data_IF_767036942817
#
_entry.id   IF_767036942817
#
_cell.length_a   1.000
_cell.length_b   1.000
_cell.length_c   1.000
_cell.angle_alpha   90.00
_cell.angle_beta   90.00
_cell.angle_gamma   90.00
#
_symmetry.space_group_name_H-M   'P 1'
#
loop_
_entity.id
_entity.type
_entity.pdbx_description
1 polymer ?
#
# COMPACT_ATOMS: atom_id res chain seq x y z
N UNK A 1 1.07 1.78 15.04
CA UNK A 1 0.69 0.29 14.22
C UNK A 1 0.92 -0.57 14.63
N UNK A 2 -0.59 -1.55 14.67
CA UNK A 2 -0.51 -2.93 15.39
C UNK A 2 -0.39 -3.85 14.13
N UNK A 3 0.74 -4.81 14.54
CA UNK A 3 0.56 -5.83 13.45
C UNK A 3 0.10 -7.05 14.06
N UNK A 4 -0.45 -7.91 13.40
CA UNK A 4 -0.47 -9.26 13.59
C UNK A 4 0.41 -10.42 12.92
N UNK A 5 0.87 -11.05 13.15
CA UNK A 5 1.53 -12.19 12.63
C UNK A 5 0.72 -13.29 12.74
N UNK A 6 0.78 -14.19 11.80
CA UNK A 6 0.16 -15.22 10.93
C UNK A 6 0.79 -16.23 10.16
N UNK A 7 1.58 -15.94 9.29
CA UNK A 7 2.90 -16.21 8.63
C UNK A 7 3.58 -15.53 8.23
N UNK A 8 5.02 -15.91 7.92
CA UNK A 8 6.36 -15.16 7.99
C UNK A 8 6.09 -14.21 7.20
N UNK A 9 5.60 -13.99 5.92
CA UNK A 9 5.89 -13.41 4.78
C UNK A 9 4.69 -12.33 4.68
N UNK A 10 3.76 -12.78 4.89
CA UNK A 10 2.31 -11.53 5.36
C UNK A 10 2.49 -10.94 7.02
N UNK A 11 2.02 -9.70 6.42
CA UNK A 11 1.88 -8.83 7.61
C UNK A 11 0.37 -8.23 7.92
N UNK A 12 0.04 -7.76 8.74
CA UNK A 12 -1.42 -7.18 8.85
C UNK A 12 -0.91 -5.66 9.66
N UNK A 13 -1.66 -4.87 9.26
CA UNK A 13 -0.99 -3.46 10.19
C UNK A 13 -2.46 -2.43 10.21
N UNK A 14 -2.84 -1.89 11.50
CA UNK A 14 -3.92 -0.77 11.63
C UNK A 14 -3.17 0.44 11.98
N UNK A 15 -4.28 1.06 11.39
CA UNK A 15 -4.03 3.03 12.13
C UNK A 15 -5.10 2.90 13.16
N UNK A 16 -4.52 3.02 14.07
CA UNK A 16 -5.78 3.41 15.17
C UNK A 16 -5.58 4.43 15.81
N UNK A 17 -6.56 5.60 16.30
CA UNK A 17 -6.73 6.99 17.03
C UNK A 17 -7.81 6.65 18.22
N UNK A 18 -7.38 7.00 19.16
CA UNK A 18 -8.33 6.63 20.71
C UNK A 18 -8.62 5.16 20.99
N UNK A 19 -8.55 4.23 19.90
CA UNK A 19 -8.71 2.77 20.35
C UNK A 19 -9.97 2.63 18.96
N UNK A 20 -9.75 3.63 18.01
CA UNK A 20 -10.76 2.95 16.43
C UNK A 20 -10.05 3.07 15.80
N UNK A 21 -10.03 2.42 14.85
CA UNK A 21 -9.24 1.69 13.75
C UNK A 21 -9.72 2.82 12.41
N UNK A 22 -8.70 3.25 12.23
CA UNK A 22 -9.19 4.22 11.14
C UNK A 22 -8.64 3.84 9.71
N UNK A 23 -7.74 3.18 9.17
CA UNK A 23 -7.59 2.27 8.42
C UNK A 23 -6.21 0.48 8.56
N UNK A 24 -6.44 -0.20 7.41
CA UNK A 24 -6.33 -1.45 7.29
C UNK A 24 -4.92 -1.49 6.01
N UNK A 25 -3.94 -2.18 6.46
CA UNK A 25 -3.23 -2.65 5.34
C UNK A 25 -2.35 -4.09 5.66
N UNK A 26 -2.49 -5.07 4.63
CA UNK A 26 -2.26 -6.07 4.70
C UNK A 26 -0.81 -6.03 3.43
N UNK A 27 0.25 -6.75 3.82
CA UNK A 27 1.61 -6.72 2.99
C UNK A 27 2.12 -8.13 3.17
N UNK A 28 2.76 -8.06 1.73
CA UNK A 28 3.69 -9.91 1.47
C UNK A 28 4.83 -9.08 1.46
N UNK A 29 5.83 -9.88 2.06
CA UNK A 29 7.01 -9.58 1.84
C UNK A 29 8.23 -9.85 1.60
N UNK A 30 8.13 -11.37 0.98
CA UNK A 30 9.14 -11.91 0.58
C UNK A 30 8.90 -12.83 -0.90
N UNK A 31 7.63 -12.81 -1.24
CA UNK A 31 7.78 -13.65 -3.10
C UNK A 31 7.10 -13.03 -3.78
N UNK A 32 6.75 -11.31 -3.51
CA UNK A 32 6.72 -10.77 -4.73
C UNK A 32 7.59 -9.76 -5.33
N UNK A 33 7.82 -9.51 -6.27
CA UNK A 33 9.56 -8.97 -6.96
C UNK A 33 8.59 -7.79 -7.84
N UNK A 34 9.77 -6.73 -8.30
CA UNK A 34 9.35 -5.56 -8.58
C UNK A 34 9.44 -6.11 -9.98
N UNK A 35 8.15 -5.38 -10.85
CA UNK A 35 7.73 -5.73 -12.25
C UNK A 35 8.58 -4.68 -13.07
N UNK A 36 9.06 -3.75 -12.62
CA UNK A 36 9.90 -2.49 -12.69
C UNK A 36 11.47 -2.81 -13.20
N UNK A 37 12.08 -3.36 -11.53
CA UNK A 37 13.98 -3.58 -11.76
C UNK A 37 13.20 -5.17 -11.65
N UNK A 38 13.63 -5.68 -12.43
CA UNK A 38 13.10 -7.40 -12.69
C UNK A 38 13.95 -7.75 -11.71
N UNK A 39 12.95 -8.88 -10.94
CA UNK A 39 13.83 -9.67 -10.32
C UNK A 39 14.40 -8.97 -8.53
N UNK A 40 13.96 -8.18 -8.30
CA UNK A 40 14.50 -7.46 -7.24
C UNK A 40 13.35 -7.15 -6.05
N UNK A 41 13.57 -7.97 -5.16
CA UNK A 41 12.59 -8.01 -4.09
C UNK A 41 11.53 -6.30 -3.85
N UNK A 42 10.28 -6.81 -3.31
CA UNK A 42 9.53 -5.05 -2.87
C UNK A 42 8.64 -5.77 -1.55
N UNK A 43 7.87 -5.12 -1.25
CA UNK A 43 6.77 -5.23 -0.19
C UNK A 43 5.76 -4.70 -1.30
N UNK A 44 4.90 -6.18 -1.28
CA UNK A 44 3.59 -5.81 -1.93
C UNK A 44 2.43 -5.43 -1.14
N UNK A 45 1.93 -4.78 -1.17
CA UNK A 45 0.31 -4.38 -0.58
C UNK A 45 -0.80 -5.49 -1.26
N UNK A 46 -0.94 -6.08 -0.45
CA UNK A 46 -2.48 -7.33 -0.38
C UNK A 46 -3.68 -6.44 -0.74
N UNK A 47 -3.66 -5.51 0.54
CA UNK A 47 -5.14 -5.00 0.77
C UNK A 47 -4.70 -3.67 1.64
N UNK A 48 -5.38 -2.02 0.93
CA UNK A 48 -5.55 -1.66 1.94
C UNK A 48 -7.01 -0.45 1.76
N UNK A 49 -7.13 -0.77 2.83
CA UNK A 49 -8.34 0.18 3.31
C UNK A 49 -8.63 1.11 4.36
N UNK A 50 -9.14 2.16 4.26
CA UNK A 50 -9.40 3.40 5.05
C UNK A 50 -11.08 3.25 5.43
N UNK A 51 -11.40 3.56 6.68
CA UNK A 51 -12.69 3.29 7.24
C UNK A 51 -13.63 4.53 6.70
N UNK A 52 -14.52 3.89 6.57
CA UNK A 52 -15.66 5.00 5.72
C UNK A 52 -16.00 6.37 5.98
N UNK A 53 -15.94 6.47 6.98
CA UNK A 53 -15.50 8.01 7.29
C UNK A 53 -14.03 8.53 7.16
N UNK A 54 -13.50 8.35 6.73
CA UNK A 54 -12.10 8.79 6.23
C UNK A 54 -12.36 8.69 5.06
N UNK A 55 -13.16 7.70 3.99
CA UNK A 55 -13.66 8.25 2.29
C UNK A 55 -14.39 9.72 1.90
N UNK A 56 -13.56 10.32 0.94
CA UNK A 56 -14.36 11.54 1.07
C UNK A 56 -15.45 11.84 0.05
N UNK A 57 -16.01 10.26 -0.65
CA UNK A 57 -16.92 10.07 -1.10
C UNK A 57 -18.33 10.07 -0.06
N UNK A 58 -18.08 9.73 1.39
CA UNK A 58 -19.15 9.53 2.46
C UNK A 58 -18.53 10.63 3.38
N UNK A 59 -17.74 11.40 3.34
CA UNK A 59 -17.55 12.65 4.56
C UNK A 59 -17.05 13.44 4.03
N UNK A 60 -17.25 14.47 3.99
CA UNK A 60 -16.52 15.73 4.05
C UNK A 60 -16.93 16.99 4.89
N UNK A 61 -15.62 17.39 4.92
CA UNK A 61 -14.43 16.66 5.22
C UNK A 61 -13.77 15.36 5.81
N UNK A 62 -13.52 14.38 5.71
CA UNK A 62 -12.93 13.24 6.13
C UNK A 62 -12.75 13.54 8.03
N UNK A 63 -12.85 12.83 8.78
CA UNK A 63 -12.16 12.97 10.37
C UNK A 63 -10.73 12.78 10.05
N UNK A 64 -10.06 12.13 9.43
CA UNK A 64 -9.26 11.76 9.55
C UNK A 64 -8.36 11.75 7.83
N UNK A 65 -7.83 12.52 7.38
CA UNK A 65 -7.34 12.78 6.03
C UNK A 65 -5.86 12.30 6.27
N UNK A 66 -5.39 11.65 4.96
CA UNK A 66 -4.01 10.81 4.59
C UNK A 66 -3.86 9.90 5.38
N UNK A 67 -5.10 8.79 5.78
CA UNK A 67 -5.06 7.53 6.37
C UNK A 67 -4.26 6.38 5.83
N UNK A 68 -4.71 6.53 4.04
CA UNK A 68 -4.10 5.44 2.94
C UNK A 68 -3.23 5.78 2.47
N UNK A 69 -2.52 7.19 2.72
CA UNK A 69 -1.30 7.95 2.43
C UNK A 69 -0.48 7.46 3.46
N UNK A 70 -0.26 7.86 4.78
CA UNK A 70 0.51 6.73 5.87
C UNK A 70 0.95 5.72 5.90
N UNK A 71 -0.26 5.01 5.99
CA UNK A 71 -0.11 3.68 5.72
C UNK A 71 0.81 3.21 4.53
N UNK A 72 0.80 3.72 3.56
CA UNK A 72 1.39 3.55 2.34
C UNK A 72 3.27 3.61 2.43
N UNK A 73 3.04 5.00 3.46
CA UNK A 73 4.72 5.37 3.37
C UNK A 73 5.28 4.63 4.82
N UNK A 74 4.43 3.68 5.85
CA UNK A 74 4.77 2.93 6.20
C UNK A 74 5.24 1.58 5.00
N UNK A 75 4.45 1.22 4.66
CA UNK A 75 4.94 0.07 3.74
C UNK A 75 6.41 0.88 3.02
N UNK A 76 6.57 1.76 2.88
CA UNK A 76 8.12 2.27 2.27
C UNK A 76 9.09 2.05 3.25
N UNK A 77 8.78 2.48 4.49
CA UNK A 77 9.96 2.20 5.31
C UNK A 77 9.65 0.95 5.73
N UNK A 78 8.28 0.14 5.79
CA UNK A 78 9.28 -1.74 5.97
C UNK A 78 10.03 -2.24 5.33
N UNK A 79 9.62 -1.63 4.13
CA UNK A 79 10.81 -2.10 2.79
C UNK A 79 12.47 -1.62 2.78
N UNK A 80 12.13 -0.39 3.43
CA UNK A 80 13.51 -0.03 3.69
C UNK A 80 14.14 -0.88 5.03
N UNK A 81 13.54 -1.39 5.87
CA UNK A 81 13.90 -2.37 7.00
C UNK A 81 13.97 -3.61 6.78
N UNK A 82 13.80 -4.20 5.64
CA UNK A 82 13.80 -5.15 5.06
C UNK A 82 15.00 -5.15 4.20
N UNK A 83 15.41 -4.08 4.09
CA UNK A 83 16.57 -3.93 2.65
C UNK A 83 16.58 -4.02 1.05
N UNK A 84 15.10 -3.67 0.78
CA UNK A 84 14.75 -3.76 -0.06
C UNK A 84 14.45 -2.42 -1.26
N UNK A 85 15.34 -1.45 -0.41
CA UNK A 85 15.29 0.27 -0.84
C UNK A 85 14.45 1.09 -0.72
N UNK A 86 13.22 0.73 0.02
CA UNK A 86 11.67 1.44 -0.33
C UNK A 86 10.72 0.83 -0.91
N UNK A 87 11.01 -0.18 -2.04
CA UNK A 87 10.49 -0.50 -3.29
C UNK A 87 9.40 -1.12 -2.38
N UNK A 88 7.96 -0.58 -3.43
CA UNK A 88 6.34 -1.10 -2.61
C UNK A 88 5.60 -1.02 -4.12
N UNK A 89 5.23 -2.50 -4.25
CA UNK A 89 4.06 -2.72 -5.44
C UNK A 89 2.73 -2.91 -5.05
N UNK A 90 1.71 -2.35 -6.09
CA UNK A 90 0.51 -3.19 -5.82
C UNK A 90 -0.35 -2.82 -6.96
N UNK A 91 -1.13 -3.81 -7.08
CA UNK A 91 -2.62 -4.06 -8.14
C UNK A 91 -4.21 -3.30 -7.65
N UNK A 92 -4.30 -1.93 -8.22
CA UNK A 92 -5.24 -0.94 -7.71
C UNK A 92 -6.56 -1.58 -8.45
N UNK A 93 -7.40 -1.72 -7.46
CA UNK A 93 -8.91 -2.14 -7.73
C UNK A 93 -9.20 -0.49 -8.38
N UNK A 94 -10.50 -0.51 -9.93
CA UNK A 94 -10.23 0.47 -10.67
C UNK A 94 -11.06 1.93 -9.71
N UNK A 95 -11.78 1.59 -8.61
CA UNK A 95 -12.25 2.90 -8.08
C UNK A 95 -11.05 3.54 -7.05
N UNK A 96 -9.85 2.91 -7.30
CA UNK A 96 -8.80 3.48 -5.90
C UNK A 96 -8.04 4.15 -6.94
N UNK A 97 -7.87 3.98 -8.35
CA UNK A 97 -7.02 4.02 -9.35
C UNK A 97 -6.18 5.66 -8.89
N UNK A 98 -7.65 6.36 -8.45
CA UNK A 98 -6.95 8.10 -8.55
C UNK A 98 -6.76 8.44 -7.07
N UNK A 99 -6.86 7.81 -6.46
CA UNK A 99 -6.15 7.82 -4.90
C UNK A 99 -4.29 7.53 -5.50
N UNK A 100 -4.03 6.42 -6.08
CA UNK A 100 -2.69 6.33 -6.18
C UNK A 100 -2.02 7.22 -6.48
N UNK A 101 -2.59 7.61 -7.98
CA UNK A 101 -2.21 8.54 -8.87
C UNK A 101 -2.23 10.28 -8.27
N UNK A 102 -3.33 10.67 -7.28
CA UNK A 102 -2.99 11.84 -6.32
C UNK A 102 -1.92 11.78 -5.55
N UNK A 103 -1.23 10.53 -5.08
CA UNK A 103 -0.20 10.76 -4.45
C UNK A 103 1.17 10.19 -4.95
N UNK A 104 1.04 10.21 -6.83
CA UNK A 104 1.95 10.65 -7.71
C UNK A 104 2.95 9.26 -7.69
N UNK A 105 2.12 8.12 -7.19
CA UNK A 105 2.98 6.63 -7.25
C UNK A 105 2.85 6.45 -8.82
N UNK A 106 4.19 5.75 -9.19
CA UNK A 106 4.40 5.54 -11.03
C UNK A 106 3.58 4.39 -10.90
N UNK A 107 2.32 4.55 -12.15
CA UNK A 107 1.62 3.33 -12.27
C UNK A 107 2.39 2.78 -13.96
N UNK A 108 1.76 1.80 -14.26
CA UNK A 108 2.90 1.28 -15.70
C UNK A 108 1.86 0.22 -16.19
N UNK A 109 0.45 0.45 -16.00
CA UNK A 109 -0.65 -0.03 -16.99
C UNK A 109 -1.84 -1.09 -16.74
N UNK A 110 -2.52 -1.76 -17.53
CA UNK A 110 -2.76 -3.04 -16.84
C UNK A 110 -2.31 -4.06 -17.06
N UNK A 111 -2.38 -4.99 -15.68
CA UNK A 111 -1.89 -6.10 -15.63
C UNK A 111 -2.31 -7.71 -16.17
N UNK A 112 -2.20 -8.16 -17.22
CA UNK A 112 -3.40 -9.10 -17.72
C UNK A 112 -3.38 -10.51 -16.96
N UNK A 113 -2.06 -10.78 -15.73
CA UNK A 113 -1.95 -11.57 -15.02
C UNK A 113 -2.45 -11.45 -13.63
N UNK A 114 -3.09 -10.29 -13.71
CA UNK A 114 -3.83 -9.63 -12.32
C UNK A 114 -5.29 -9.18 -12.98
N UNK A 115 -6.22 -10.08 -13.68
CA UNK A 115 -7.32 -9.44 -13.66
C UNK A 115 -7.58 -8.43 -14.43
N UNK A 116 -6.85 -7.38 -15.28
CA UNK A 116 -6.43 -6.34 -15.89
C UNK A 116 -6.52 -5.07 -14.91
N UNK A 117 -6.12 -5.32 -13.95
CA UNK A 117 -5.69 -4.41 -13.01
C UNK A 117 -4.64 -3.98 -13.36
N UNK A 118 -4.52 -2.14 -12.84
CA UNK A 118 -3.64 -1.33 -12.88
C UNK A 118 -2.26 -1.78 -11.95
N UNK A 119 -0.87 -1.73 -12.38
CA UNK A 119 -0.11 -1.96 -11.26
C UNK A 119 0.85 -0.54 -11.50
N UNK A 120 1.00 -0.25 -9.92
CA UNK A 120 1.32 1.00 -9.52
C UNK A 120 2.79 0.16 -8.50
N UNK A 121 3.62 1.11 -8.88
CA UNK A 121 5.45 0.75 -7.97
C UNK A 121 5.79 1.93 -7.64
N UNK A 122 6.46 2.22 -6.32
CA UNK A 122 7.28 2.95 -6.01
C UNK A 122 8.98 2.04 -5.91
N UNK A 123 9.47 2.69 -6.96
CA UNK A 123 11.29 2.04 -6.86
C UNK A 123 11.93 2.95 -5.67
N UNK A 124 13.18 2.48 -5.73
CA UNK A 124 14.08 3.14 -4.58
C UNK A 124 14.16 3.97 -4.18
N UNK A 125 13.88 4.39 -2.82
CA UNK A 125 13.72 5.71 -2.50
C UNK A 125 15.55 6.48 -2.31
N UNK A 126 15.58 7.68 -3.02
CA UNK A 126 16.90 8.27 -3.44
C UNK A 126 17.14 9.30 -2.11
N UNK A 127 18.33 9.34 -1.64
CA UNK A 127 18.29 10.07 -0.87
C UNK A 127 19.38 11.74 -1.11
#
# INVERSE_FOLDING_TARGET
>A
LRQSRQESRYEAYALEVEALTQGLMFLETQWHRSQVQLATPLVYVEALASAPWNRSYVEHPPFFRGVGQTLLQFARQRSLDLGYGGRVGLHSLPESEMFYRRLRMPEYGNDPEKEGLVYFEYGVLRR
#
